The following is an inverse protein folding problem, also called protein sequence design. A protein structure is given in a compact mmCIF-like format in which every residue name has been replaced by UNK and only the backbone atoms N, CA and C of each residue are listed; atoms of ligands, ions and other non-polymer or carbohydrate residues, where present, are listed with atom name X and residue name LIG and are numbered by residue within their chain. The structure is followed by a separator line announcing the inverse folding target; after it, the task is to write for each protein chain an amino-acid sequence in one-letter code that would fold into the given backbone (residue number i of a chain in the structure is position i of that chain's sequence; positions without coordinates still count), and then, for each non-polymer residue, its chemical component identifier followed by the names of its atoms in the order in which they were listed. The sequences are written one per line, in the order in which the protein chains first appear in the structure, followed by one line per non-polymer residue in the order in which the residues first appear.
data_IF_208205308043
#
_entry.id   IF_208205308043
#
_cell.length_a   1.000
_cell.length_b   1.000
_cell.length_c   1.000
_cell.angle_alpha   90.00
_cell.angle_beta   90.00
_cell.angle_gamma   90.00
#
_symmetry.space_group_name_H-M   'P 1'
#
loop_
_entity.id
_entity.type
_entity.pdbx_description
1 polymer ?
#
# COMPACT_ATOMS: atom_id res chain seq x y z
N UNK A 1 6.70 18.52 -8.99
CA UNK A 1 6.91 17.60 -8.88
C UNK A 1 5.95 16.38 -8.64
N UNK A 2 5.56 15.18 -9.46
CA UNK A 2 4.39 14.17 -9.39
C UNK A 2 5.64 13.01 -8.52
N UNK A 3 4.90 13.03 -7.49
CA UNK A 3 5.55 12.05 -6.67
C UNK A 3 5.06 10.36 -7.43
N UNK A 4 6.45 9.40 -7.63
CA UNK A 4 6.19 8.18 -8.68
C UNK A 4 5.83 7.04 -7.90
N UNK A 5 4.83 5.96 -8.19
CA UNK A 5 4.28 5.27 -7.25
C UNK A 5 5.46 4.17 -6.49
N UNK A 6 6.40 3.77 -6.73
CA UNK A 6 7.62 3.70 -6.11
C UNK A 6 8.16 4.36 -4.67
N UNK A 7 7.91 5.79 -4.32
CA UNK A 7 8.13 6.78 -3.38
C UNK A 7 7.10 6.70 -2.70
N UNK A 8 5.65 6.42 -2.80
CA UNK A 8 4.57 6.14 -2.00
C UNK A 8 4.46 4.83 -1.25
N UNK A 9 4.97 3.44 -1.58
CA UNK A 9 4.94 2.55 -0.80
C UNK A 9 6.26 2.65 -0.46
N UNK A 10 6.54 2.53 0.63
CA UNK A 10 8.17 2.33 1.38
C UNK A 10 8.27 0.79 1.84
N UNK A 11 7.73 0.38 2.39
CA UNK A 11 7.51 -1.25 3.05
C UNK A 11 6.02 -1.76 3.23
N UNK A 12 6.16 -3.39 3.42
CA UNK A 12 5.19 -3.80 4.08
C UNK A 12 5.47 -4.14 5.58
N UNK A 13 4.35 -4.21 6.44
CA UNK A 13 4.25 -4.18 7.95
C UNK A 13 3.66 -5.95 8.03
N UNK A 14 5.17 -6.27 8.67
CA UNK A 14 4.52 -8.10 8.97
C UNK A 14 4.90 -8.15 11.20
N UNK A 15 3.79 -7.87 11.33
CA UNK A 15 2.95 -8.22 12.50
C UNK A 15 1.69 -9.64 12.51
N UNK A 16 2.07 -9.90 13.72
CA UNK A 16 1.07 -11.01 14.10
C UNK A 16 -0.29 -10.66 13.82
N UNK A 17 -0.37 -9.11 13.91
CA UNK A 17 -2.14 -8.65 13.76
C UNK A 17 -2.03 -8.70 11.60
N UNK A 18 -0.84 -7.60 11.15
CA UNK A 18 -1.16 -7.91 9.73
C UNK A 18 -1.02 -9.13 9.14
N UNK A 19 -0.37 -10.23 9.92
CA UNK A 19 -0.62 -11.57 9.49
C UNK A 19 -1.89 -11.99 9.70
N UNK A 20 -2.85 -11.76 10.66
CA UNK A 20 -4.36 -12.44 10.70
C UNK A 20 -5.02 -11.48 9.50
N UNK A 21 -4.76 -10.30 9.63
CA UNK A 21 -5.37 -9.69 8.97
C UNK A 21 -5.53 -9.94 6.71
N UNK A 22 -4.54 -10.97 6.79
CA UNK A 22 -4.00 -11.20 5.31
C UNK A 22 -5.07 -12.40 5.12
N UNK A 23 -5.65 -13.18 6.11
CA UNK A 23 -6.67 -14.26 5.55
C UNK A 23 -8.34 -13.36 5.00
N UNK A 24 -8.16 -12.33 5.70
CA UNK A 24 -9.11 -11.60 4.94
C UNK A 24 -8.76 -10.61 3.84
N UNK A 25 -7.67 -10.64 3.20
CA UNK A 25 -6.98 -10.30 2.03
C UNK A 25 -6.62 -8.80 2.33
N UNK A 26 -6.77 -8.56 3.32
CA UNK A 26 -5.81 -6.77 3.76
C UNK A 26 -4.50 -7.14 4.02
N UNK A 27 -4.32 -6.43 3.18
CA UNK A 27 -2.64 -5.91 3.87
C UNK A 27 -2.25 -4.52 3.96
N UNK A 28 -1.29 -4.55 4.92
CA UNK A 28 -0.25 -3.49 5.77
C UNK A 28 0.49 -3.00 5.15
N UNK A 29 0.55 -1.66 4.88
CA UNK A 29 1.71 -0.87 4.00
C UNK A 29 2.63 0.41 4.90
N UNK A 30 3.65 0.23 5.32
CA UNK A 30 4.21 2.24 5.37
C UNK A 30 4.35 2.64 4.01
N UNK A 31 3.58 4.19 4.23
CA UNK A 31 3.10 4.66 3.18
C UNK A 31 4.06 6.01 3.43
N UNK A 32 4.16 6.89 2.28
CA UNK A 32 4.54 8.22 2.25
C UNK A 32 3.64 9.31 3.24
N UNK A 33 4.10 9.73 4.28
CA UNK A 33 3.35 10.82 5.05
C UNK A 33 2.37 11.78 4.07
N UNK A 34 2.83 12.43 3.40
CA UNK A 34 2.30 13.21 2.02
C UNK A 34 1.29 13.18 0.99
N UNK A 35 1.53 10.88 1.15
CA UNK A 35 0.78 10.99 0.24
C UNK A 35 -0.84 10.76 0.75
N UNK A 36 -1.97 10.77 -0.21
CA UNK A 36 -3.50 11.00 -0.08
C UNK A 36 -3.79 9.26 -0.92
N UNK A 37 -5.09 8.70 -0.41
CA UNK A 37 -5.87 7.62 -0.36
C UNK A 37 -5.75 7.49 -1.66
N UNK A 38 -6.09 8.07 -2.56
CA UNK A 38 -6.27 8.44 -3.91
C UNK A 38 -4.43 8.11 -4.72
N UNK A 39 -4.13 8.16 -4.15
CA UNK A 39 -2.32 8.28 -4.62
C UNK A 39 -1.80 7.17 -3.89
N UNK A 40 -2.06 6.45 -2.88
CA UNK A 40 -1.70 5.06 -2.33
C UNK A 40 -2.59 4.11 -2.78
N UNK A 41 -4.07 4.11 -3.36
CA UNK A 41 -4.53 2.93 -4.04
C UNK A 41 -3.86 2.70 -5.43
N UNK A 42 -3.99 4.14 -6.53
CA UNK A 42 -3.45 4.30 -7.48
C UNK A 42 -1.45 3.62 -7.65
N UNK A 43 -0.88 3.94 -6.31
CA UNK A 43 0.65 3.12 -6.54
C UNK A 43 0.36 1.50 -6.03
N UNK A 44 -0.44 0.94 -5.39
CA UNK A 44 -0.95 -0.18 -5.31
C UNK A 44 -1.26 -0.83 -6.09
N UNK A 45 -1.85 -0.46 -7.27
CA UNK A 45 -2.30 -1.27 -8.20
C UNK A 45 -1.44 -1.04 -9.77
N UNK A 46 -0.64 -0.03 -9.70
CA UNK A 46 0.45 -0.05 -10.84
C UNK A 46 1.55 -0.70 -10.14
N UNK A 47 1.67 -0.88 -8.67
CA UNK A 47 3.42 -1.46 -8.32
C UNK A 47 3.02 -3.40 -8.64
N UNK A 48 1.88 -3.56 -7.56
CA UNK A 48 1.74 -5.09 -7.64
C UNK A 48 0.68 -5.66 -8.75
N UNK A 49 0.11 -4.50 -9.81
CA UNK A 49 -1.21 -5.40 -10.68
C UNK A 49 -1.99 -5.57 -10.32
N UNK A 50 -2.70 -5.37 -9.59
CA UNK A 50 -3.90 -6.01 -8.43
C UNK A 50 -5.02 -4.69 -8.70
N UNK A 51 -5.79 -4.77 -8.04
CA UNK A 51 -7.49 -4.10 -8.20
C UNK A 51 -7.68 -3.77 -6.55
N UNK A 52 -7.27 -2.47 -5.83
CA UNK A 52 -7.83 -2.44 -4.83
C UNK A 52 -9.77 -1.74 -4.50
N UNK A 53 -10.30 -2.56 -3.31
CA UNK A 53 -11.56 -1.88 -3.01
C UNK A 53 -11.23 -0.83 -2.32
#
# INVERSE_FOLDING_TARGET
MTMNSHDIIRKPVITEKSMAAMAEKKYTFIVNIKANKSQIKRAVEEVFGVKVE
#
